data_IF_110569557422
#
_entry.id   IF_110569557422
#
_cell.length_a   1.000
_cell.length_b   1.000
_cell.length_c   1.000
_cell.angle_alpha   90.00
_cell.angle_beta   90.00
_cell.angle_gamma   90.00
#
_symmetry.space_group_name_H-M   'P 1'
#
loop_
_entity.id
_entity.type
_entity.pdbx_description
1 polymer ?
#
# COMPACT_ATOMS: atom_id res chain seq x y z
N UNK A 1 3.14 -14.04 3.76
CA UNK A 1 4.40 -13.97 3.31
C UNK A 1 4.98 -12.96 4.38
N UNK A 2 5.91 -12.84 4.70
CA UNK A 2 6.54 -11.62 5.55
C UNK A 2 7.33 -10.63 4.55
N UNK A 3 6.49 -9.45 5.39
CA UNK A 3 7.00 -8.60 4.75
C UNK A 3 8.53 -8.68 4.24
N UNK A 4 9.33 -8.92 3.35
CA UNK A 4 10.90 -8.42 2.63
C UNK A 4 10.43 -7.56 1.72
N UNK A 5 11.70 -6.89 1.86
CA UNK A 5 12.30 -6.14 0.56
C UNK A 5 11.92 -6.31 -1.05
N UNK A 6 11.81 -7.66 -1.24
CA UNK A 6 11.68 -8.65 -2.38
C UNK A 6 10.00 -8.54 -2.66
N UNK A 7 9.56 -9.04 -1.47
CA UNK A 7 7.46 -9.27 -1.68
C UNK A 7 7.38 -7.89 -1.63
N UNK A 8 7.69 -7.01 -1.23
CA UNK A 8 6.89 -5.49 -1.41
C UNK A 8 7.62 -5.01 -3.13
N UNK A 9 8.83 -5.12 -3.55
CA UNK A 9 9.02 -5.21 -4.74
C UNK A 9 8.02 -5.69 -6.09
N UNK A 10 7.69 -7.22 -5.51
CA UNK A 10 6.73 -7.95 -6.58
C UNK A 10 5.59 -7.56 -6.46
N UNK A 11 5.41 -7.04 -5.74
CA UNK A 11 3.44 -6.59 -5.38
C UNK A 11 3.74 -5.01 -6.15
N UNK A 12 4.73 -3.78 -5.94
CA UNK A 12 4.33 -2.95 -6.54
C UNK A 12 5.03 -2.94 -8.41
N UNK A 13 5.43 -3.99 -8.75
CA UNK A 13 6.27 -4.52 -9.83
C UNK A 13 4.84 -5.25 -10.48
N UNK A 14 3.78 -5.64 -9.82
CA UNK A 14 2.79 -6.69 -10.20
C UNK A 14 1.74 -5.38 -10.61
N UNK A 15 1.53 -4.25 -9.84
CA UNK A 15 0.55 -3.36 -10.10
C UNK A 15 1.31 -2.30 -11.16
N UNK A 16 2.26 -2.02 -11.19
CA UNK A 16 2.59 -1.11 -12.51
C UNK A 16 3.01 -1.61 -13.52
N UNK A 17 2.65 -2.97 -13.59
CA UNK A 17 3.04 -3.68 -15.09
C UNK A 17 1.23 -4.13 -15.37
N UNK A 18 0.28 -3.76 -14.28
CA UNK A 18 -1.27 -3.69 -14.74
C UNK A 18 -1.48 -2.51 -15.73
N UNK A 19 -0.67 -1.54 -15.52
CA UNK A 19 -0.86 -0.27 -16.01
C UNK A 19 -0.45 -0.19 -17.72
N UNK A 20 -1.55 -0.51 -18.34
CA UNK A 20 -1.04 -0.58 -19.87
C UNK A 20 -0.06 0.66 -20.29
N UNK A 21 0.94 0.45 -21.18
CA UNK A 21 1.68 1.56 -21.84
C UNK A 21 0.97 2.50 -22.50
N UNK A 22 1.09 3.40 -22.82
CA UNK A 22 0.15 4.61 -23.45
C UNK A 22 1.54 5.40 -24.46
N UNK A 23 1.24 5.30 -25.64
CA UNK A 23 2.26 5.87 -26.72
C UNK A 23 0.75 7.41 -27.40
N UNK A 24 1.23 8.47 -26.95
CA UNK A 24 0.57 9.49 -27.42
C UNK A 24 1.39 10.76 -27.36
N UNK A 25 0.79 12.02 -28.48
CA UNK A 25 1.81 13.09 -28.46
C UNK A 25 0.68 14.57 -27.76
N UNK A 26 0.23 14.11 -26.89
CA UNK A 26 -1.31 14.46 -25.95
C UNK A 26 -0.31 14.76 -24.84
N UNK A 27 0.47 15.95 -24.00
CA UNK A 27 0.41 16.67 -22.68
C UNK A 27 -0.27 15.68 -21.65
N UNK A 28 -1.28 16.44 -21.59
CA UNK A 28 -2.67 16.17 -20.88
C UNK A 28 -2.78 14.23 -20.33
N UNK A 29 -2.75 13.61 -21.95
CA UNK A 29 -2.67 12.05 -21.58
C UNK A 29 -1.69 11.76 -21.37
N UNK A 30 -0.63 11.73 -21.22
CA UNK A 30 0.93 11.51 -20.58
C UNK A 30 0.82 12.28 -19.80
N UNK A 31 0.13 12.87 -18.81
CA UNK A 31 0.53 13.75 -17.36
C UNK A 31 -0.67 12.52 -16.54
N UNK A 32 -1.75 12.16 -17.30
CA UNK A 32 -3.09 11.41 -16.30
C UNK A 32 -2.44 10.05 -16.59
N UNK A 33 -1.46 9.59 -17.15
CA UNK A 33 -0.76 8.27 -17.04
C UNK A 33 0.29 8.28 -16.06
N UNK A 34 1.25 9.44 -16.27
CA UNK A 34 1.69 9.31 -14.82
C UNK A 34 1.05 9.46 -13.59
N UNK A 35 -0.17 9.71 -13.36
CA UNK A 35 -0.80 10.17 -12.58
C UNK A 35 -0.98 8.18 -11.92
N UNK A 36 -1.81 7.77 -12.95
CA UNK A 36 -2.01 6.52 -12.90
C UNK A 36 -0.84 5.58 -12.58
N UNK A 37 0.71 5.72 -13.01
CA UNK A 37 0.98 5.03 -12.46
C UNK A 37 1.59 4.85 -11.18
N UNK A 38 1.68 6.21 -10.50
CA UNK A 38 1.79 6.73 -9.04
C UNK A 38 0.98 6.58 -8.13
N UNK A 39 -0.69 6.37 -8.94
CA UNK A 39 -1.30 5.26 -7.57
C UNK A 39 -1.19 3.34 -7.56
N UNK A 40 -0.92 3.61 -8.90
CA UNK A 40 -0.73 1.72 -8.96
C UNK A 40 0.68 1.82 -7.85
N UNK A 41 1.82 2.31 -8.12
CA UNK A 41 2.72 2.19 -7.42
C UNK A 41 2.50 1.89 -5.45
N UNK A 42 1.77 3.06 -5.21
CA UNK A 42 1.14 3.75 -3.84
C UNK A 42 0.00 2.71 -3.09
N UNK A 43 -0.77 1.86 -4.69
CA UNK A 43 -1.69 0.86 -3.67
C UNK A 43 -0.93 -0.50 -3.62
N UNK A 44 0.98 -0.60 -4.12
CA UNK A 44 1.10 -1.83 -4.46
C UNK A 44 1.68 -2.04 -2.93
N UNK A 45 2.31 -0.52 -2.66
CA UNK A 45 2.60 -0.58 -1.26
C UNK A 45 1.48 -0.72 -0.53
N UNK A 46 0.38 -0.43 -0.58
CA UNK A 46 -0.83 -0.34 0.62
C UNK A 46 -0.88 -1.78 0.60
N UNK A 47 -1.05 -2.75 -0.32
CA UNK A 47 -1.17 -4.03 -0.56
C UNK A 47 -0.30 -4.92 0.17
N UNK A 48 1.17 -4.39 0.48
CA UNK A 48 2.28 -5.06 1.09
C UNK A 48 1.90 -4.85 2.52
N UNK A 49 1.61 -3.15 2.73
CA UNK A 49 1.18 -3.23 4.63
C UNK A 49 -0.13 -4.03 4.85
N UNK A 50 -1.26 -3.45 4.72
CA UNK A 50 -2.53 -4.67 4.91
C UNK A 50 -1.92 -6.00 4.92
N UNK A 51 -1.31 -6.75 3.82
CA UNK A 51 -1.80 -8.36 4.06
C UNK A 51 -0.24 -8.21 5.33
N UNK A 52 0.38 -7.93 5.52
CA UNK A 52 1.34 -7.84 6.51
C UNK A 52 1.23 -7.54 8.50
N UNK A 53 0.11 -6.10 8.09
CA UNK A 53 -0.27 -6.14 9.12
C UNK A 53 -1.20 -7.18 9.96
N UNK A 54 -0.52 -7.59 11.08
CA UNK A 54 -1.01 -8.49 11.99
C UNK A 54 -2.33 -7.37 12.71
N UNK A 55 -3.63 -7.49 12.57
CA UNK A 55 -4.14 -7.02 13.21
C UNK A 55 -4.24 -7.54 14.34
N UNK A 56 -3.01 -8.22 15.26
CA UNK A 56 -2.91 -8.19 17.09
C UNK A 56 -3.86 -7.40 17.31
N UNK A 57 -4.98 -7.28 17.56
CA UNK A 57 -5.93 -6.88 18.69
C UNK A 57 -5.65 -8.08 19.52
N UNK A 58 -4.85 -7.79 20.09
CA UNK A 58 -4.95 -8.37 21.93
C UNK A 58 -5.79 -8.65 22.85
N UNK A 59 -7.48 -8.95 22.28
CA UNK A 59 -8.61 -8.60 22.68
C UNK A 59 -8.40 -10.10 23.62
N UNK A 60 -7.31 -10.32 24.41
CA UNK A 60 -7.29 -10.83 25.59
C UNK A 60 -6.66 -10.32 27.00
N UNK A 61 -6.87 -8.88 27.14
CA UNK A 61 -6.14 -8.46 28.49
C UNK A 61 -7.72 -8.00 28.87
N UNK A 62 -8.63 -8.79 30.10
CA UNK A 62 -9.48 -8.32 31.16
C UNK A 62 -9.51 -6.68 31.20
N UNK A 63 -10.24 -6.05 31.06
CA UNK A 63 -10.55 -4.73 31.25
C UNK A 63 -9.92 -4.29 32.78
N UNK A 64 -8.84 -3.64 32.53
CA UNK A 64 -7.90 -3.56 34.19
C UNK A 64 -6.86 -2.86 33.72
N UNK A 65 -6.80 -1.45 34.36
CA UNK A 65 -5.44 -0.65 34.56
C UNK A 65 -4.99 -0.58 33.00
N UNK A 66 -5.85 0.67 32.28
CA UNK A 66 -4.97 1.58 31.43
C UNK A 66 -5.91 2.85 31.77
N UNK A 67 -5.55 3.27 33.30
CA UNK A 67 -5.83 4.52 33.70
C UNK A 67 -4.29 5.66 33.05
N UNK A 68 -4.24 5.93 31.73
CA UNK A 68 -3.86 6.96 31.20
C UNK A 68 -4.78 8.28 31.19
N UNK A 69 -4.38 9.35 32.41
CA UNK A 69 -5.25 10.41 32.66
C UNK A 69 -4.30 11.37 31.56
N UNK A 70 -5.97 11.51 30.95
CA UNK A 70 -5.31 12.76 29.45
C UNK A 70 -6.40 13.51 30.05
N UNK A 71 -5.44 14.79 31.25
CA UNK A 71 -6.45 15.82 31.32
C UNK A 71 -6.10 16.01 33.05
#
# INVERSE_FOLDING_TARGET
MPLTAESMAAKRKARRDAVAPLQTDDPAAVAAKIQEYLVADSQGIIDAITADALVTTTSGAPDGEHQGNIS
#
